data_IF_505500347463
#
_entry.id   IF_505500347463
#
_cell.length_a   1.000
_cell.length_b   1.000
_cell.length_c   1.000
_cell.angle_alpha   90.00
_cell.angle_beta   90.00
_cell.angle_gamma   90.00
#
_symmetry.space_group_name_H-M   'P 1'
#
loop_
_entity.id
_entity.type
_entity.pdbx_description
1 polymer ?
#
# COMPACT_ATOMS: atom_id res chain seq x y z
N UNK A 1 -32.72 6.41 -3.18
CA UNK A 1 -31.09 6.59 -2.67
C UNK A 1 -30.88 5.26 -2.76
N UNK A 2 -31.40 4.02 -3.24
CA UNK A 2 -31.20 3.12 -3.26
C UNK A 2 -30.72 2.65 -4.79
N UNK A 3 -30.95 3.44 -5.88
CA UNK A 3 -31.14 2.85 -6.97
C UNK A 3 -29.10 3.42 -7.20
N UNK A 4 -28.94 4.68 -6.58
CA UNK A 4 -27.59 4.72 -6.88
C UNK A 4 -26.61 3.21 -6.58
N UNK A 5 -27.05 3.21 -5.17
CA UNK A 5 -25.99 1.79 -4.76
C UNK A 5 -26.21 0.47 -5.14
N UNK A 6 -27.32 0.28 -6.48
CA UNK A 6 -27.95 -0.69 -6.99
C UNK A 6 -27.18 -0.46 -8.26
N UNK A 7 -26.91 0.57 -9.26
CA UNK A 7 -26.05 0.90 -10.06
C UNK A 7 -24.49 0.85 -9.90
N UNK A 8 -23.67 1.08 -8.49
CA UNK A 8 -22.70 1.14 -8.38
C UNK A 8 -22.18 -0.30 -7.94
N UNK A 9 -23.05 -0.90 -7.53
CA UNK A 9 -22.84 -2.77 -7.21
C UNK A 9 -23.11 -3.33 -9.31
N UNK A 10 -24.13 -2.55 -9.48
CA UNK A 10 -23.86 -3.45 -11.11
C UNK A 10 -22.62 -3.19 -11.55
N UNK A 11 -22.18 -1.82 -11.92
CA UNK A 11 -21.22 -1.23 -12.77
C UNK A 11 -19.93 -2.35 -11.81
N UNK A 12 -20.19 -2.52 -10.50
CA UNK A 12 -18.80 -3.56 -10.14
C UNK A 12 -18.93 -5.19 -10.40
N UNK A 13 -20.18 -5.44 -10.52
CA UNK A 13 -20.49 -7.15 -11.01
C UNK A 13 -19.76 -6.69 -12.45
N UNK A 14 -20.16 -5.87 -13.20
CA UNK A 14 -20.00 -5.91 -14.86
C UNK A 14 -18.42 -6.12 -14.97
N UNK A 15 -17.79 -5.13 -14.22
CA UNK A 15 -16.12 -5.00 -14.28
C UNK A 15 -15.64 -6.75 -13.79
N UNK A 16 -16.43 -7.16 -12.90
CA UNK A 16 -15.42 -8.08 -11.98
C UNK A 16 -16.15 -9.92 -13.26
N UNK A 17 -17.25 -9.63 -13.99
CA UNK A 17 -17.83 -10.38 -15.15
C UNK A 17 -16.86 -10.13 -16.73
N UNK A 18 -16.70 -8.92 -16.53
CA UNK A 18 -15.31 -8.60 -17.93
C UNK A 18 -13.92 -9.32 -17.47
N UNK A 19 -13.38 -9.16 -15.95
CA UNK A 19 -12.44 -9.47 -15.89
C UNK A 19 -12.08 -11.17 -15.42
N UNK A 20 -13.31 -12.00 -15.40
CA UNK A 20 -13.36 -13.25 -15.97
C UNK A 20 -13.12 -13.32 -17.38
N UNK A 21 -14.21 -13.08 -17.76
CA UNK A 21 -13.83 -12.92 -19.83
C UNK A 21 -12.64 -13.13 -19.93
N UNK A 22 -12.22 -11.81 -19.63
CA UNK A 22 -10.25 -11.71 -19.65
C UNK A 22 -9.36 -12.65 -19.39
N UNK A 23 -9.75 -13.28 -18.52
CA UNK A 23 -9.19 -14.28 -17.82
C UNK A 23 -8.94 -15.63 -18.42
N UNK A 24 -10.24 -15.81 -19.34
CA UNK A 24 -10.45 -17.38 -20.21
C UNK A 24 -9.59 -17.10 -21.69
N UNK A 25 -8.84 -15.61 -21.84
CA UNK A 25 -8.04 -15.36 -23.08
C UNK A 25 -6.48 -15.70 -22.43
N UNK A 26 -6.13 -16.24 -21.27
CA UNK A 26 -5.07 -16.57 -20.58
C UNK A 26 -4.52 -17.46 -21.09
N UNK A 27 -3.47 -17.69 -21.98
CA UNK A 27 -2.80 -18.77 -22.85
C UNK A 27 -2.77 -19.89 -21.50
N UNK A 28 -2.62 -21.40 -21.83
CA UNK A 28 -2.54 -22.30 -21.00
C UNK A 28 -0.94 -22.57 -20.81
N UNK A 29 -0.54 -22.11 -19.84
CA UNK A 29 0.90 -21.98 -19.57
C UNK A 29 1.46 -23.52 -18.83
N UNK A 30 2.76 -24.15 -19.84
CA UNK A 30 3.03 -25.36 -18.97
C UNK A 30 3.26 -25.44 -17.58
N UNK A 31 3.14 -26.30 -16.38
CA UNK A 31 3.35 -25.72 -14.60
C UNK A 31 4.94 -25.93 -14.98
N UNK A 32 5.01 -24.58 -13.94
CA UNK A 32 6.32 -24.31 -13.93
C UNK A 32 7.39 -25.58 -13.06
N UNK A 33 6.82 -26.71 -12.60
CA UNK A 33 6.73 -28.16 -11.73
C UNK A 33 6.12 -29.16 -11.95
N UNK A 34 5.82 -29.50 -12.98
CA UNK A 34 5.15 -30.86 -13.49
C UNK A 34 5.39 -31.68 -11.91
N UNK A 35 4.24 -32.65 -11.50
CA UNK A 35 4.62 -33.68 -10.87
C UNK A 35 4.65 -33.04 -9.09
N UNK A 36 4.64 -31.66 -8.25
CA UNK A 36 4.61 -31.27 -7.60
C UNK A 36 3.43 -32.47 -6.96
N UNK A 37 3.48 -32.93 -6.00
CA UNK A 37 2.11 -33.79 -5.08
C UNK A 37 2.08 -32.27 -3.79
N UNK A 38 0.52 -32.52 -3.94
CA UNK A 38 -0.31 -31.53 -3.25
C UNK A 38 -0.39 -32.27 -1.45
N UNK A 39 1.28 -31.41 -0.87
CA UNK A 39 1.30 -31.89 0.68
C UNK A 39 1.49 -30.47 1.44
N UNK A 40 0.17 -30.09 2.16
CA UNK A 40 0.68 -29.05 2.87
C UNK A 40 1.71 -28.94 3.90
N UNK A 41 2.19 -29.51 4.25
CA UNK A 41 3.57 -29.51 5.33
C UNK A 41 4.83 -28.90 4.33
N UNK A 42 4.53 -29.68 2.82
CA UNK A 42 5.85 -29.28 2.26
C UNK A 42 5.47 -28.03 1.32
N UNK A 43 4.26 -27.49 1.37
CA UNK A 43 3.94 -26.34 0.52
C UNK A 43 4.68 -25.38 1.91
N UNK A 44 3.61 -25.38 2.87
CA UNK A 44 3.99 -24.76 3.59
C UNK A 44 5.93 -24.40 3.87
N UNK A 45 6.38 -25.46 4.30
CA UNK A 45 8.20 -25.21 4.56
C UNK A 45 8.71 -24.92 3.77
N UNK A 46 7.82 -25.03 2.35
CA UNK A 46 8.39 -24.41 1.40
C UNK A 46 8.66 -22.74 0.95
N UNK A 47 7.11 -22.45 1.74
CA UNK A 47 7.05 -20.78 1.83
C UNK A 47 7.32 -20.07 2.68
N UNK A 48 8.02 -20.86 3.74
CA UNK A 48 8.49 -19.95 4.96
C UNK A 48 10.34 -20.43 4.56
N UNK A 49 10.98 -21.35 3.50
CA UNK A 49 11.88 -21.27 3.08
C UNK A 49 12.07 -19.94 2.21
N UNK A 50 11.15 -19.84 1.55
CA UNK A 50 10.90 -18.27 0.24
C UNK A 50 10.76 -17.07 1.12
N UNK A 51 9.92 -17.03 2.00
CA UNK A 51 9.94 -15.96 3.00
C UNK A 51 11.57 -15.39 3.77
N UNK A 52 11.97 -16.58 4.17
CA UNK A 52 13.49 -16.58 4.45
C UNK A 52 14.62 -16.03 3.35
N UNK A 53 14.34 -16.74 2.17
CA UNK A 53 15.40 -16.57 1.28
C UNK A 53 15.53 -14.81 1.02
N UNK A 54 13.83 -14.28 0.70
CA UNK A 54 13.44 -13.41 0.37
C UNK A 54 14.05 -11.85 1.23
N UNK A 55 13.95 -12.44 2.73
CA UNK A 55 14.57 -11.72 4.03
C UNK A 55 15.50 -11.74 4.29
N UNK A 56 16.80 -12.21 3.89
CA UNK A 56 18.32 -12.58 3.98
C UNK A 56 18.84 -11.87 2.92
N UNK A 57 18.12 -11.48 1.61
CA UNK A 57 18.40 -10.94 0.85
C UNK A 57 18.07 -9.68 0.98
N UNK A 58 19.21 -8.27 0.57
CA UNK A 58 19.11 -7.40 1.04
C UNK A 58 18.04 -6.42 0.48
N UNK A 59 17.87 -6.61 -0.88
CA UNK A 59 17.37 -5.94 -2.04
C UNK A 59 15.78 -6.10 -1.56
N UNK A 60 15.41 -7.45 -1.80
CA UNK A 60 14.42 -7.80 -1.76
C UNK A 60 13.17 -7.54 -0.36
N UNK A 61 14.46 -7.53 0.83
CA UNK A 61 14.31 -7.28 2.41
C UNK A 61 13.58 -5.75 1.93
N UNK A 62 14.44 -4.86 1.75
CA UNK A 62 14.09 -3.18 1.32
C UNK A 62 13.00 -3.13 0.97
N UNK A 63 12.30 -3.92 -0.44
CA UNK A 63 11.58 -3.74 -1.19
C UNK A 63 10.23 -4.29 -0.36
N UNK A 64 10.56 -5.44 0.31
CA UNK A 64 9.26 -5.97 1.16
C UNK A 64 9.32 -5.25 2.48
N UNK A 65 9.71 -4.67 2.73
CA UNK A 65 9.62 -3.76 4.26
C UNK A 65 8.62 -2.07 3.65
N UNK A 66 9.22 -1.73 2.17
CA UNK A 66 8.74 -0.35 1.97
C UNK A 66 7.69 -0.79 1.74
N UNK A 67 6.59 -1.65 0.97
CA UNK A 67 5.48 -2.24 0.14
C UNK A 67 4.79 -2.38 1.44
N UNK A 68 5.36 -2.55 2.33
CA UNK A 68 4.28 -3.65 3.72
C UNK A 68 3.92 -2.12 4.29
N UNK A 69 4.92 -1.44 4.78
CA UNK A 69 4.88 -0.10 5.17
C UNK A 69 3.77 0.87 4.49
N UNK A 70 3.67 0.93 3.34
CA UNK A 70 2.74 1.84 2.61
C UNK A 70 1.44 1.12 2.41
N UNK A 71 1.36 -0.06 2.61
CA UNK A 71 0.07 -0.79 2.51
C UNK A 71 -0.86 -0.74 3.66
N UNK A 72 0.18 -0.62 5.11
CA UNK A 72 -0.57 -0.67 6.58
C UNK A 72 -0.84 0.83 6.31
N UNK A 73 -0.04 2.05 6.21
CA UNK A 73 -0.25 3.41 6.01
C UNK A 73 -1.53 3.62 5.38
N UNK A 74 -1.20 3.08 3.86
CA UNK A 74 -2.99 3.24 3.09
C UNK A 74 -4.49 2.96 4.03
N UNK A 75 -4.41 2.05 4.46
CA UNK A 75 -5.06 1.37 5.09
C UNK A 75 -5.53 2.13 6.36
N UNK A 76 -4.50 2.40 6.95
CA UNK A 76 -4.62 3.57 8.61
C UNK A 76 -4.92 4.79 7.84
N UNK A 77 -4.82 5.54 6.81
CA UNK A 77 -4.97 6.82 6.52
C UNK A 77 -6.67 6.43 6.17
N UNK A 78 -7.08 5.65 5.54
CA UNK A 78 -8.22 5.15 4.59
C UNK A 78 -9.44 5.48 6.25
N UNK A 79 -9.10 4.62 6.92
CA UNK A 79 -10.07 4.58 8.43
C UNK A 79 -9.89 6.44 8.94
N UNK A 80 -8.52 6.54 9.38
CA UNK A 80 -8.34 8.06 9.99
C UNK A 80 -9.39 9.02 9.38
N UNK A 81 -9.86 8.86 7.98
CA UNK A 81 -10.60 10.10 6.96
C UNK A 81 -11.77 9.77 8.03
N UNK A 82 -12.34 9.00 7.88
CA UNK A 82 -13.32 8.62 8.58
C UNK A 82 -14.02 9.23 9.85
N UNK A 83 -12.59 9.32 10.67
CA UNK A 83 -12.98 9.97 11.75
C UNK A 83 -12.76 11.15 11.93
N UNK A 84 -11.98 11.43 10.71
CA UNK A 84 -11.24 13.14 10.53
C UNK A 84 -12.16 13.47 10.24
N UNK A 85 -13.15 13.42 9.10
CA UNK A 85 -13.78 14.55 8.60
C UNK A 85 -14.72 14.87 9.48
N UNK A 86 -15.86 14.41 10.08
CA UNK A 86 -16.51 14.98 11.15
C UNK A 86 -16.29 15.66 12.09
N UNK A 87 -14.86 15.73 12.49
CA UNK A 87 -14.00 16.34 13.85
C UNK A 87 -13.65 17.29 13.17
N UNK A 88 -12.55 17.66 12.03
CA UNK A 88 -11.54 18.81 11.60
C UNK A 88 -12.88 19.57 10.58
N UNK A 89 -13.91 18.93 9.97
CA UNK A 89 -14.39 20.11 9.15
C UNK A 89 -15.50 19.95 9.42
N UNK A 90 -16.19 19.24 10.90
CA UNK A 90 -17.50 19.26 11.40
C UNK A 90 -18.73 18.89 10.04
N UNK A 91 -18.12 18.19 9.25
CA UNK A 91 -19.05 17.45 8.10
C UNK A 91 -19.28 16.00 8.25
N UNK A 92 -20.83 15.73 8.51
CA UNK A 92 -21.02 14.55 9.03
C UNK A 92 -21.80 13.66 8.16
N UNK A 93 -21.72 13.82 6.74
CA UNK A 93 -21.76 13.28 5.28
C UNK A 93 -20.75 11.17 5.15
N UNK A 94 -21.19 10.55 5.08
CA UNK A 94 -20.61 9.45 4.58
C UNK A 94 -20.14 9.55 3.53
N UNK A 95 -20.28 10.41 2.12
CA UNK A 95 -19.97 10.66 0.74
C UNK A 95 -18.42 11.10 0.88
N UNK A 96 -18.17 12.48 2.35
CA UNK A 96 -16.92 12.92 1.96
C UNK A 96 -15.71 12.17 2.14
N UNK A 97 -15.68 11.22 3.16
CA UNK A 97 -14.59 10.19 3.25
C UNK A 97 -13.90 9.97 2.14
N UNK A 98 -15.31 9.32 1.58
CA UNK A 98 -14.93 8.39 0.24
C UNK A 98 -14.41 9.38 -0.86
N UNK A 99 -15.09 10.42 -1.05
CA UNK A 99 -14.31 11.53 -1.98
C UNK A 99 -12.86 11.96 -2.10
N UNK A 100 -12.23 12.02 -0.42
CA UNK A 100 -11.02 11.92 -0.05
C UNK A 100 -10.27 11.18 -0.87
N UNK A 101 -10.70 9.78 -0.68
CA UNK A 101 -10.11 8.04 -0.46
C UNK A 101 -9.90 8.59 -2.32
N UNK A 102 -10.68 8.86 -3.00
CA UNK A 102 -11.08 8.75 -4.63
C UNK A 102 -9.87 9.68 -4.74
N UNK A 103 -9.47 11.36 -4.32
CA UNK A 103 -8.23 11.68 -4.69
C UNK A 103 -7.08 11.17 -4.75
N UNK A 104 -6.20 10.58 -3.22
CA UNK A 104 -5.66 9.78 -2.82
C UNK A 104 -5.35 8.72 -4.48
N UNK A 105 -5.86 8.08 -4.92
CA UNK A 105 -6.37 7.11 -5.61
C UNK A 105 -6.19 7.63 -7.26
N UNK A 106 -6.49 8.89 -7.40
CA UNK A 106 -5.98 9.66 -8.43
C UNK A 106 -5.03 10.26 -8.66
N UNK A 107 -4.34 10.82 -7.60
CA UNK A 107 -2.75 10.90 -7.12
C UNK A 107 -1.88 9.61 -7.83
N UNK A 108 -1.92 8.41 -6.69
CA UNK A 108 -1.54 7.17 -7.44
C UNK A 108 -1.54 6.70 -8.55
N UNK A 109 -2.17 7.26 -9.34
CA UNK A 109 -1.83 6.87 -11.31
C UNK A 109 -0.98 7.67 -11.70
N UNK A 110 -1.38 9.45 -11.06
CA UNK A 110 -0.36 10.38 -11.30
C UNK A 110 1.01 9.67 -11.66
N UNK A 111 1.54 9.69 -9.86
CA UNK A 111 2.81 9.39 -9.44
C UNK A 111 3.11 7.59 -9.81
N UNK A 112 2.65 7.00 -9.89
CA UNK A 112 2.56 5.56 -10.72
C UNK A 112 3.42 5.67 -12.37
N UNK A 113 2.99 6.41 -13.13
CA UNK A 113 3.02 6.92 -14.30
C UNK A 113 4.51 7.82 -14.39
N UNK A 114 4.61 8.76 -13.12
CA UNK A 114 6.30 9.36 -13.04
C UNK A 114 7.28 8.65 -12.55
N UNK A 115 6.55 7.62 -11.41
CA UNK A 115 7.76 6.17 -11.23
C UNK A 115 8.51 5.85 -12.76
N UNK A 116 7.42 5.19 -13.30
CA UNK A 116 7.58 4.75 -14.03
C UNK A 116 8.52 4.96 -15.58
N UNK A 117 8.55 6.15 -15.80
CA UNK A 117 9.68 6.95 -16.34
C UNK A 117 10.91 7.92 -16.02
N UNK A 118 10.88 7.74 -14.44
CA UNK A 118 11.91 8.46 -13.96
C UNK A 118 13.22 7.04 -12.85
N UNK A 119 11.81 6.44 -12.90
CA UNK A 119 12.73 5.29 -12.22
C UNK A 119 13.24 4.13 -12.59
N UNK A 120 14.71 3.46 -12.19
CA UNK A 120 14.87 1.98 -13.01
C UNK A 120 15.11 1.46 -11.68
N UNK A 121 15.24 0.34 -11.87
CA UNK A 121 15.11 -1.26 -10.45
C UNK A 121 16.73 -0.87 -10.14
N UNK A 122 17.60 0.22 -11.18
CA UNK A 122 19.36 0.09 -10.34
C UNK A 122 19.05 1.73 -9.43
N UNK A 123 17.72 2.55 -9.40
CA UNK A 123 17.42 3.53 -9.33
C UNK A 123 16.34 3.79 -8.13
N UNK A 124 15.99 2.40 -7.60
CA UNK A 124 15.08 2.52 -6.97
C UNK A 124 14.98 3.24 -5.72
N UNK A 125 16.53 3.36 -5.07
CA UNK A 125 16.92 4.02 -3.85
C UNK A 125 15.96 5.71 -4.08
N UNK A 126 15.94 6.35 -5.12
CA UNK A 126 15.38 7.64 -5.62
C UNK A 126 13.51 8.09 -5.21
N UNK A 127 12.89 6.95 -4.69
CA UNK A 127 12.21 6.88 -4.84
C UNK A 127 11.83 7.14 -3.13
N UNK A 128 12.85 6.89 -2.46
CA UNK A 128 12.53 6.98 -0.94
C UNK A 128 12.46 8.27 -0.42
N UNK A 129 12.59 9.61 -0.35
CA UNK A 129 12.39 10.99 -0.38
C UNK A 129 11.12 10.48 -0.45
N UNK A 130 10.32 10.42 -1.71
CA UNK A 130 8.94 10.22 -1.90
C UNK A 130 8.08 9.36 -0.36
N UNK A 131 8.68 8.64 -0.08
CA UNK A 131 8.21 7.66 1.13
C UNK A 131 8.46 8.90 2.19
N UNK A 132 9.43 9.47 3.01
CA UNK A 132 9.45 10.42 3.71
C UNK A 132 8.61 11.37 3.58
N UNK A 133 8.56 12.05 2.47
CA UNK A 133 7.16 13.34 2.04
C UNK A 133 5.72 12.76 2.28
N UNK A 134 5.46 11.74 2.58
CA UNK A 134 3.85 10.91 2.82
C UNK A 134 4.10 11.21 4.21
N UNK A 135 4.77 11.20 4.79
CA UNK A 135 4.33 11.05 6.59
C UNK A 135 4.53 12.01 6.95
N UNK A 136 5.53 13.49 6.14
CA UNK A 136 5.33 14.88 6.14
C UNK A 136 3.55 15.49 5.91
N UNK A 137 3.32 15.15 4.51
CA UNK A 137 2.32 15.35 4.66
C UNK A 137 1.22 15.17 5.04
N UNK A 138 1.02 13.76 5.54
CA UNK A 138 0.02 13.30 6.26
C UNK A 138 0.07 13.82 7.58
N UNK A 139 1.01 14.24 8.04
CA UNK A 139 1.09 15.39 9.74
C UNK A 139 0.69 16.59 8.90
N UNK A 140 1.05 17.03 8.03
CA UNK A 140 -0.16 18.68 7.54
C UNK A 140 -0.83 18.97 7.26
N UNK A 141 -1.57 17.15 6.49
CA UNK A 141 -2.85 17.22 5.86
C UNK A 141 -3.66 16.81 7.55
N UNK A 142 -3.23 16.21 9.14
CA UNK A 142 -4.11 16.14 9.96
C UNK A 142 -4.27 17.36 10.86
N UNK A 143 -3.65 18.72 10.76
CA UNK A 143 -4.31 19.50 10.89
C UNK A 143 -4.66 20.52 9.76
N UNK A 144 -5.21 20.39 8.88
CA UNK A 144 -6.10 20.79 8.59
C UNK A 144 -7.18 21.58 9.54
N UNK A 145 -8.07 22.10 8.96
CA UNK A 145 -9.75 22.51 9.02
C UNK A 145 -10.11 23.16 7.87
N UNK A 146 -9.66 23.11 6.61
CA UNK A 146 -10.83 23.50 5.43
C UNK A 146 -10.46 22.33 4.33
N UNK A 147 -11.69 22.04 3.51
CA UNK A 147 -11.99 21.26 2.24
C UNK A 147 -10.84 21.49 1.35
N UNK A 148 -10.90 21.94 0.80
CA UNK A 148 -9.89 22.53 -0.25
C UNK A 148 -8.61 22.27 -0.14
N UNK A 149 -7.76 22.39 0.75
CA UNK A 149 -6.30 22.25 1.38
C UNK A 149 -6.48 20.17 1.42
N UNK A 150 -8.05 19.72 1.93
CA UNK A 150 -7.27 18.16 2.15
C UNK A 150 -7.64 17.70 0.74
N UNK A 151 -8.01 18.77 0.05
CA UNK A 151 -8.37 17.58 -1.53
C UNK A 151 -6.60 17.73 -2.04
N UNK A 152 -6.43 19.08 -1.88
CA UNK A 152 -5.02 19.16 -2.45
C UNK A 152 -3.39 18.43 -1.61
N UNK A 153 -4.09 17.85 -0.57
CA UNK A 153 -3.08 17.33 0.43
C UNK A 153 -2.83 15.67 -0.17
N UNK A 154 -4.31 15.43 0.09
CA UNK A 154 -4.00 13.82 -0.63
C UNK A 154 -3.96 13.30 -1.50
N UNK A 155 -4.03 14.20 -2.54
CA UNK A 155 -3.83 13.74 -4.52
C UNK A 155 -2.23 14.07 -4.24
N UNK A 156 -1.69 15.05 -3.49
CA UNK A 156 -0.04 14.88 -3.18
C UNK A 156 0.34 13.52 -2.30
N UNK A 157 -0.14 13.31 -1.55
CA UNK A 157 0.11 11.52 -0.78
C UNK A 157 -0.32 10.99 -1.96
N UNK A 158 -0.97 11.00 -2.99
CA UNK A 158 -1.28 9.58 -3.78
C UNK A 158 -0.11 9.73 -4.61
N UNK A 159 0.28 10.96 -4.87
CA UNK A 159 1.42 11.38 -6.19
C UNK A 159 2.54 10.42 -5.83
N UNK A 160 2.57 10.98 -4.30
CA UNK A 160 4.18 10.53 -3.60
C UNK A 160 3.93 8.78 -3.31
N UNK A 161 2.80 8.52 -3.13
CA UNK A 161 2.04 7.09 -2.88
C UNK A 161 2.67 6.56 -4.23
N UNK A 162 2.34 6.52 -4.94
CA UNK A 162 2.32 5.81 -6.79
C UNK A 162 3.64 6.31 -7.07
N UNK A 163 4.74 6.99 -6.63
CA UNK A 163 6.16 7.01 -6.91
C UNK A 163 6.95 6.35 -6.18
N UNK A 164 6.32 6.46 -5.01
CA UNK A 164 7.19 5.39 -3.77
C UNK A 164 7.15 3.79 -4.14
N UNK A 165 5.81 3.23 -4.18
CA UNK A 165 5.51 2.11 -4.30
C UNK A 165 5.35 1.32 -5.77
N UNK A 166 5.62 1.89 -6.72
CA UNK A 166 5.55 1.20 -8.27
C UNK A 166 7.12 0.99 -8.47
N UNK A 167 8.17 1.52 -7.81
CA UNK A 167 9.46 1.15 -8.29
C UNK A 167 10.09 -0.44 -7.04
N UNK A 168 9.71 -0.28 -5.78
CA UNK A 168 9.61 -1.15 -4.89
C UNK A 168 9.12 -2.27 -5.23
N UNK A 169 7.71 -2.49 -5.85
CA UNK A 169 7.20 -3.44 -6.00
C UNK A 169 7.58 -4.03 -7.16
N UNK A 170 8.04 -3.05 -8.23
CA UNK A 170 9.04 -4.21 -9.43
C UNK A 170 10.12 -4.55 -8.85
N UNK A 171 11.04 -4.03 -7.99
CA UNK A 171 12.41 -4.65 -7.78
C UNK A 171 11.94 -5.53 -6.95
N UNK A 172 10.92 -5.57 -5.98
CA UNK A 172 10.70 -7.05 -4.88
C UNK A 172 10.11 -8.51 -6.37
N UNK A 173 9.12 -7.90 -7.11
CA UNK A 173 8.69 -8.85 -8.00
C UNK A 173 9.88 -9.43 -9.48
N UNK A 174 10.86 -8.44 -9.45
CA UNK A 174 11.93 -8.65 -10.27
C UNK A 174 12.82 -9.94 -9.84
N UNK A 175 13.06 -9.63 -8.51
CA UNK A 175 14.59 -10.06 -7.36
C UNK A 175 13.85 -11.45 -7.14
N UNK A 176 12.87 -11.30 -6.70
CA UNK A 176 12.11 -12.45 -6.09
C UNK A 176 12.07 -13.71 -7.40
N UNK A 177 11.23 -13.20 -8.51
CA UNK A 177 11.48 -14.34 -9.78
C UNK A 177 12.77 -14.78 -9.87
N UNK A 178 13.91 -13.70 -9.35
CA UNK A 178 15.11 -14.63 -9.91
C UNK A 178 15.41 -15.37 -8.67
N UNK A 179 15.07 -15.45 -7.28
CA UNK A 179 15.44 -16.30 -6.34
C UNK A 179 14.60 -16.69 -5.76
N UNK A 180 13.31 -17.02 -5.88
CA UNK A 180 12.16 -18.09 -5.13
C UNK A 180 10.89 -18.53 -6.18
N UNK A 181 11.21 -17.93 -7.58
CA UNK A 181 10.24 -17.46 -8.49
C UNK A 181 8.54 -16.55 -8.30
N UNK A 182 8.44 -16.16 -9.11
CA UNK A 182 7.51 -15.23 -9.51
C UNK A 182 6.16 -15.30 -8.07
N UNK A 183 5.25 -16.54 -8.14
CA UNK A 183 4.54 -17.16 -7.28
C UNK A 183 4.72 -17.13 -5.83
N UNK A 184 5.81 -17.35 -5.78
CA UNK A 184 6.69 -17.55 -4.26
C UNK A 184 6.58 -16.13 -3.78
N UNK A 185 7.12 -15.20 -4.41
CA UNK A 185 7.78 -13.53 -4.37
C UNK A 185 6.41 -12.67 -4.22
N UNK A 186 5.44 -13.31 -5.07
CA UNK A 186 3.97 -12.21 -4.62
C UNK A 186 3.68 -12.78 -3.11
N UNK A 187 3.16 -14.30 -3.26
CA UNK A 187 2.57 -14.60 -2.16
C UNK A 187 3.25 -13.95 -0.32
N UNK A 188 4.52 -14.01 -0.56
CA UNK A 188 5.12 -13.37 0.78
C UNK A 188 4.85 -12.23 0.78
N UNK A 189 5.08 -11.40 -0.56
CA UNK A 189 4.88 -9.91 -0.46
C UNK A 189 3.46 -9.61 0.11
N UNK A 190 2.74 -10.37 -0.57
CA UNK A 190 1.32 -10.27 0.15
C UNK A 190 0.68 -10.45 1.71
N UNK A 191 1.50 -11.44 1.98
CA UNK A 191 1.72 -12.21 3.64
C UNK A 191 2.14 -11.17 4.33
N UNK A 192 3.17 -10.06 3.69
CA UNK A 192 3.99 -8.99 4.09
C UNK A 192 2.91 -7.66 4.83
N UNK A 193 2.23 -7.46 3.21
CA UNK A 193 1.38 -6.45 3.32
C UNK A 193 -0.33 -6.52 3.92
N UNK A 194 -0.69 -7.49 4.24
CA UNK A 194 -1.66 -8.24 4.75
C UNK A 194 -1.56 -8.00 6.44
N UNK A 195 -0.68 -8.75 6.99
CA UNK A 195 0.35 -8.39 8.90
C UNK A 195 0.53 -6.81 8.59
N UNK A 196 1.45 -5.99 7.93
CA UNK A 196 1.42 -4.78 8.26
C UNK A 196 0.35 -4.05 8.45
N UNK A 197 -0.82 -4.21 7.59
CA UNK A 197 -1.88 -3.51 7.72
C UNK A 197 -3.13 -3.80 9.12
N UNK A 198 -2.84 -5.28 9.38
CA UNK A 198 -3.74 -5.58 10.43
C UNK A 198 -2.80 -4.96 11.89
N UNK A 199 -1.20 -4.74 11.72
CA UNK A 199 -0.48 -4.42 12.95
C UNK A 199 -1.18 -2.69 12.95
N UNK A 200 -1.06 -2.18 12.16
CA UNK A 200 -1.25 -0.77 12.11
C UNK A 200 -2.53 -0.49 12.01
N UNK A 201 -3.51 -0.79 11.47
CA UNK A 201 -4.99 -0.67 11.68
C UNK A 201 -5.64 -0.84 13.13
N UNK A 202 -4.69 -2.32 14.14
CA UNK A 202 -4.89 -3.21 15.38
C UNK A 202 -4.52 -1.93 16.29
N UNK A 203 -3.07 -0.94 15.89
CA UNK A 203 -2.74 -0.08 16.58
C UNK A 203 -3.37 1.49 16.73
N UNK A 204 -4.07 1.61 15.19
CA UNK A 204 -4.85 2.71 15.04
C UNK A 204 -6.27 2.31 16.05
N UNK A 205 -6.71 1.03 16.08
CA UNK A 205 -7.85 0.93 16.86
C UNK A 205 -7.76 0.71 18.46
N UNK A 206 -6.38 0.76 18.60
CA UNK A 206 -6.12 1.02 20.24
C UNK A 206 -6.38 2.03 20.53
N UNK A 207 -5.79 2.94 20.03
CA UNK A 207 -4.97 4.74 19.95
C UNK A 207 -6.85 5.20 20.28
N UNK A 208 -7.64 4.70 18.93
CA UNK A 208 -9.15 5.53 18.89
C UNK A 208 -9.72 4.98 20.70
N UNK A 209 -9.46 3.26 20.63
CA UNK A 209 -10.16 2.60 21.91
C UNK A 209 -9.70 3.65 23.49
N UNK A 210 -8.18 4.21 23.70
CA UNK A 210 -7.89 4.87 24.51
C UNK A 210 -7.78 6.52 24.64
N UNK A 211 -8.89 6.98 23.92
CA UNK A 211 -8.97 8.21 23.82
C UNK A 211 -8.60 9.11 23.30
N UNK A 212 -7.15 8.49 22.28
CA UNK A 212 -6.27 9.98 21.57
C UNK A 212 -6.82 10.46 20.74
N UNK A 213 -7.17 11.63 20.11
CA UNK A 213 -7.32 12.74 19.93
C UNK A 213 -7.04 12.56 18.41
N UNK A 214 -8.20 12.34 17.26
CA UNK A 214 -8.10 11.91 15.89
C UNK A 214 -6.73 12.48 15.20
N UNK A 215 -6.86 13.84 15.61
CA UNK A 215 -5.87 14.85 15.02
C UNK A 215 -4.52 14.23 15.63
N UNK A 216 -4.51 14.31 16.64
CA UNK A 216 -3.39 13.60 17.42
C UNK A 216 -2.33 12.07 16.61
N UNK A 217 -3.51 11.59 16.27
CA UNK A 217 -3.29 9.87 15.95
C UNK A 217 -2.76 10.29 14.66
N UNK A 218 -3.25 11.23 13.50
CA UNK A 218 -3.09 11.25 12.11
C UNK A 218 -1.17 12.09 12.02
N UNK A 219 -1.19 12.82 13.07
CA UNK A 219 0.30 13.58 13.52
C UNK A 219 1.37 12.87 13.99
N UNK A 220 0.83 11.50 14.62
CA UNK A 220 1.73 10.60 14.89
C UNK A 220 1.98 9.44 14.22
N UNK A 221 1.11 9.27 13.65
CA UNK A 221 1.10 8.20 12.47
C UNK A 221 1.92 8.85 11.21
N UNK A 222 1.28 10.03 10.85
CA UNK A 222 2.67 10.66 10.17
C UNK A 222 3.71 10.51 10.25
N UNK A 223 4.29 11.05 11.61
CA UNK A 223 5.83 11.36 11.89
C UNK A 223 6.30 9.87 11.93
N UNK A 224 5.63 9.14 12.29
CA UNK A 224 6.21 7.74 12.26
C UNK A 224 6.65 6.66 11.50
N UNK A 225 5.40 7.22 10.90
CA UNK A 225 5.50 6.41 9.26
C UNK A 225 6.97 6.97 8.56
N UNK A 226 7.00 8.47 8.36
CA UNK A 226 8.30 9.19 7.80
C UNK A 226 9.63 8.55 8.89
N UNK A 227 9.42 8.69 9.68
CA UNK A 227 10.77 7.90 10.59
C UNK A 227 11.27 6.23 10.37
N UNK A 228 10.06 5.66 9.87
CA UNK A 228 10.26 4.31 9.84
C UNK A 228 10.92 4.08 8.02
N UNK A 229 10.15 4.96 7.19
CA UNK A 229 10.95 5.26 5.70
C UNK A 229 12.27 5.87 6.05
N UNK A 230 12.63 6.87 6.60
CA UNK A 230 13.98 7.17 6.77
C UNK A 230 15.04 6.45 7.69
N UNK A 231 14.34 5.68 8.49
CA UNK A 231 15.30 4.51 9.04
C UNK A 231 15.73 3.68 7.99
N UNK A 232 14.84 2.87 7.07
CA UNK A 232 15.12 2.49 5.64
C UNK A 232 15.82 2.62 5.08
N UNK A 233 15.48 4.26 4.95
CA UNK A 233 16.76 4.49 3.61
C UNK A 233 17.58 4.71 4.29
N UNK A 234 18.47 5.20 5.74
CA UNK A 234 19.69 4.79 5.70
C UNK A 234 20.49 3.55 6.27
N UNK A 235 19.23 2.63 6.73
CA UNK A 235 19.97 1.35 6.64
C UNK A 235 20.27 0.52 5.69
N UNK A 236 18.97 1.14 4.41
CA UNK A 236 20.04 1.02 3.10
C UNK A 236 21.50 1.10 2.31
N UNK A 237 21.44 2.68 2.94
CA UNK A 237 22.41 3.64 2.18
C UNK A 237 23.73 2.91 2.70
N UNK A 238 23.79 2.06 4.03
CA UNK A 238 24.84 1.34 4.86
C UNK A 238 25.65 0.30 4.20
N UNK A 239 24.58 -0.45 3.44
CA UNK A 239 25.53 -1.66 2.83
C UNK A 239 25.72 -1.62 1.64
#
# INVERSE_FOLDING_TARGET
>A
ADWHVIAALSACALAYAGAVVANLYIPKLAAARPGQSWHLGKMTRSFFCAASSLWRNGETRFSLVGTSLFWGAGVTLRFLLVLWVPVALGITDNATPTYLNAMVAIGIVVGAGAAAKLVTLETVSRCMPAGILIGVVVLIFSLQHALLPAYVLLILIGILGGFFVVPLNALLQERGKQTVGAGNAIAVQNLGENLAMLLMLGLYSLAVKVGVPVVGIGVGFGGLFALAIAGLWVWQRRR
#
